data_IF_102236917585
#
_entry.id   IF_102236917585
#
_cell.length_a   1.000
_cell.length_b   1.000
_cell.length_c   1.000
_cell.angle_alpha   90.00
_cell.angle_beta   90.00
_cell.angle_gamma   90.00
#
_symmetry.space_group_name_H-M   'P 1'
#
loop_
_entity.id
_entity.type
_entity.pdbx_description
1 polymer ?
#
# COMPACT_ATOMS: atom_id res chain seq x y z
N UNK A 1 -5.53 -11.39 11.69
CA UNK A 1 -6.11 -10.09 11.21
C UNK A 1 -7.87 -10.50 11.01
N UNK A 2 -8.11 -9.22 11.19
CA UNK A 2 -9.94 -9.73 11.03
C UNK A 2 -10.39 -9.91 9.72
N UNK A 3 -11.94 -10.54 9.74
CA UNK A 3 -12.28 -10.78 8.50
C UNK A 3 -12.31 -9.74 6.96
N UNK A 4 -12.39 -8.59 7.81
CA UNK A 4 -12.27 -7.25 6.72
C UNK A 4 -11.12 -6.82 6.59
N UNK A 5 -9.77 -7.56 7.06
CA UNK A 5 -8.79 -7.22 6.76
C UNK A 5 -7.96 -8.41 5.97
N UNK A 6 -8.59 -9.63 5.63
CA UNK A 6 -8.39 -10.71 4.55
C UNK A 6 -9.36 -10.37 3.41
N UNK A 7 -10.19 -9.59 3.39
CA UNK A 7 -11.06 -9.65 2.42
C UNK A 7 -10.44 -8.37 1.74
N UNK A 8 -10.00 -7.31 2.22
CA UNK A 8 -9.41 -6.24 1.62
C UNK A 8 -8.07 -7.25 0.38
N UNK A 9 -7.30 -7.59 1.75
CA UNK A 9 -5.92 -8.54 0.41
C UNK A 9 -6.69 -8.89 -0.52
N UNK A 10 -7.53 -10.34 -0.67
CA UNK A 10 -8.18 -10.87 -1.48
C UNK A 10 -8.61 -9.45 -2.27
N UNK A 11 -9.10 -8.66 -2.64
CA UNK A 11 -9.82 -7.66 -3.00
C UNK A 11 -8.35 -7.20 -4.01
N UNK A 12 -7.12 -6.49 -3.11
CA UNK A 12 -6.22 -5.80 -3.95
C UNK A 12 -5.59 -6.70 -4.80
N UNK A 13 -5.30 -8.65 -4.37
CA UNK A 13 -5.04 -9.56 -5.15
C UNK A 13 -6.12 -9.74 -6.65
N UNK A 14 -7.37 -9.22 -6.79
CA UNK A 14 -7.86 -9.29 -7.79
C UNK A 14 -7.75 -7.55 -8.65
N UNK A 15 -7.36 -7.04 -8.42
CA UNK A 15 -7.62 -5.54 -8.81
C UNK A 15 -7.28 -5.61 -10.31
N UNK A 16 -8.29 -5.07 -10.87
CA UNK A 16 -7.82 -4.63 -12.22
C UNK A 16 -6.46 -3.71 -12.27
N UNK A 17 -6.59 -2.61 -11.39
CA UNK A 17 -5.72 -1.48 -11.42
C UNK A 17 -5.36 -1.38 -9.81
N UNK A 18 -4.47 -0.95 -9.08
CA UNK A 18 -4.10 -0.62 -7.30
C UNK A 18 -3.47 0.60 -7.42
N UNK A 19 -4.35 1.57 -6.71
CA UNK A 19 -3.79 2.77 -6.08
C UNK A 19 -2.74 2.82 -5.10
N UNK A 20 -1.78 2.63 -4.68
CA UNK A 20 -1.00 2.62 -3.29
C UNK A 20 -0.57 3.56 -2.90
N UNK A 21 -1.02 3.91 -1.53
CA UNK A 21 -0.10 5.22 -0.99
C UNK A 21 -0.04 5.55 0.66
N UNK A 22 0.56 5.80 0.79
CA UNK A 22 1.64 5.57 2.25
C UNK A 22 1.87 7.27 2.49
N UNK A 23 1.85 7.89 3.60
CA UNK A 23 2.20 8.81 4.43
C UNK A 23 3.95 8.71 4.30
N UNK A 24 4.84 9.12 4.03
CA UNK A 24 6.54 9.06 4.16
C UNK A 24 6.59 9.18 5.65
N UNK A 25 7.29 8.13 6.62
CA UNK A 25 7.61 8.37 8.01
C UNK A 25 9.42 7.67 8.07
N UNK A 26 10.13 8.92 8.23
CA UNK A 26 11.50 8.42 8.07
C UNK A 26 12.01 8.06 6.96
N UNK A 27 11.26 8.94 5.79
CA UNK A 27 11.88 8.71 4.64
C UNK A 27 11.58 7.13 3.87
N UNK A 28 10.49 6.36 4.48
CA UNK A 28 9.53 5.20 3.70
C UNK A 28 8.34 5.74 4.19
N UNK A 29 7.67 4.40 3.54
CA UNK A 29 6.22 3.99 3.95
C UNK A 29 5.82 3.47 5.17
N UNK A 30 4.95 3.97 6.08
CA UNK A 30 4.20 3.18 7.36
C UNK A 30 4.39 1.94 7.58
N UNK A 31 5.06 1.38 8.80
CA UNK A 31 5.19 -0.04 9.11
C UNK A 31 3.55 -0.25 9.11
N UNK A 32 2.94 0.16 9.39
CA UNK A 32 1.36 -0.59 9.11
C UNK A 32 1.24 -0.85 7.47
N UNK A 33 1.77 0.14 7.37
CA UNK A 33 1.24 -0.10 5.26
C UNK A 33 2.25 -1.65 5.11
N UNK A 34 3.58 -1.47 4.91
CA UNK A 34 4.15 -2.43 5.10
C UNK A 34 3.52 -4.15 5.15
N UNK A 35 3.03 -4.18 6.43
CA UNK A 35 2.50 -4.70 7.79
C UNK A 35 1.45 -5.33 6.65
N UNK A 36 0.80 -4.97 6.32
CA UNK A 36 -0.84 -5.01 5.85
C UNK A 36 0.04 -5.53 4.29
N UNK A 37 0.72 -5.23 3.57
CA UNK A 37 1.11 -5.54 2.19
C UNK A 37 1.82 -6.90 2.18
N UNK A 38 2.47 -7.05 3.40
CA UNK A 38 3.29 -8.73 3.83
C UNK A 38 2.38 -9.89 3.60
N UNK A 39 0.86 -9.62 3.72
CA UNK A 39 0.12 -10.65 3.37
C UNK A 39 -0.37 -10.53 1.79
N UNK A 40 -0.10 -9.44 1.16
CA UNK A 40 -0.33 -10.02 -0.46
C UNK A 40 0.36 -10.59 -0.87
N UNK A 41 0.15 -11.69 -1.33
CA UNK A 41 0.93 -12.25 -2.01
C UNK A 41 1.84 -12.22 -3.16
N UNK A 42 3.39 -12.48 -3.40
CA UNK A 42 4.28 -11.33 -3.62
C UNK A 42 4.57 -11.63 -5.46
N UNK A 43 3.34 -12.66 -5.74
CA UNK A 43 3.30 -12.64 -7.27
C UNK A 43 1.58 -12.24 -7.78
N UNK A 44 0.67 -11.38 -7.16
CA UNK A 44 -0.52 -11.28 -7.28
C UNK A 44 -0.52 -10.14 -8.08
N UNK A 45 0.55 -9.01 -8.16
CA UNK A 45 0.37 -7.55 -8.56
C UNK A 45 0.74 -8.09 -10.13
N UNK A 46 1.42 -9.34 -10.01
CA UNK A 46 2.25 -9.08 -11.44
C UNK A 46 1.57 -9.27 -12.71
N UNK A 47 1.63 -7.76 -13.91
CA UNK A 47 0.88 -7.35 -14.74
C UNK A 47 0.05 -6.35 -14.11
N UNK A 48 -0.24 -6.38 -13.19
CA UNK A 48 -1.54 -5.29 -12.36
C UNK A 48 -1.13 -4.05 -12.30
N UNK A 49 -1.68 -2.86 -13.34
CA UNK A 49 -1.05 -1.39 -13.24
C UNK A 49 -1.30 -1.24 -11.55
N UNK A 50 -0.21 -0.48 -11.02
CA UNK A 50 0.02 -0.18 -9.57
C UNK A 50 0.33 1.75 -9.95
N UNK A 51 -0.49 2.56 -9.08
CA UNK A 51 -0.35 4.15 -9.07
C UNK A 51 0.24 4.22 -7.55
N UNK A 52 1.21 4.71 -7.38
CA UNK A 52 1.99 4.89 -6.17
C UNK A 52 1.85 6.24 -5.68
N UNK A 53 1.61 6.77 -4.77
CA UNK A 53 1.66 7.91 -3.93
C UNK A 53 2.00 7.60 -2.71
N UNK A 54 2.72 8.82 -2.36
CA UNK A 54 3.84 8.97 -1.24
C UNK A 54 2.74 10.65 -0.77
N UNK A 55 2.48 10.75 0.36
CA UNK A 55 2.23 11.54 1.62
C UNK A 55 3.51 12.24 2.06
N UNK A 56 4.28 13.77 1.73
CA UNK A 56 5.45 13.86 2.31
C UNK A 56 5.00 15.06 3.10
N UNK A 57 5.40 15.37 4.21
CA UNK A 57 5.17 16.52 5.25
C UNK A 57 6.42 17.91 4.46
N UNK A 58 5.40 18.39 4.27
CA UNK A 58 6.53 19.63 3.39
C UNK A 58 6.92 20.73 4.67
N UNK A 59 8.23 20.46 5.13
CA UNK A 59 8.52 21.73 6.17
C UNK A 59 8.73 22.71 5.19
N UNK A 60 7.77 23.78 4.70
CA UNK A 60 7.83 25.40 5.07
C UNK A 60 8.84 25.98 5.24
N UNK A 61 9.84 25.87 5.27
CA UNK A 61 10.87 26.86 5.61
C UNK A 61 10.68 28.46 4.57
N UNK A 62 10.29 29.22 5.81
CA UNK A 62 9.53 31.01 4.90
C UNK A 62 10.73 31.32 3.98
#
# INVERSE_FOLDING_TARGET
>A
MSAEALAAVEHIERADVVLAGSTCLQGSYTGLFKHFLDFVDAGALVGTPVLLVAGVELQWNG
#
